data_IF_274704598508
#
_entry.id   IF_274704598508
#
_cell.length_a   1.000
_cell.length_b   1.000
_cell.length_c   1.000
_cell.angle_alpha   90.00
_cell.angle_beta   90.00
_cell.angle_gamma   90.00
#
_symmetry.space_group_name_H-M   'P 1'
#
loop_
_entity.id
_entity.type
_entity.pdbx_description
1 polymer ?
#
# COMPACT_ATOMS: atom_id res chain seq x y z
N UNK A 1 -19.78 9.83 -0.74
CA UNK A 1 -18.73 9.81 0.19
C UNK A 1 -17.43 8.71 -0.10
N UNK A 2 -16.28 8.58 -0.37
CA UNK A 2 -15.38 7.34 -0.32
C UNK A 2 -14.93 7.04 0.90
N UNK A 3 -14.79 5.66 1.05
CA UNK A 3 -14.69 4.94 2.60
C UNK A 3 -13.36 4.70 2.15
N UNK A 4 -12.44 4.69 1.13
CA UNK A 4 -10.82 4.59 0.92
C UNK A 4 -10.42 4.89 -0.27
N UNK A 5 -9.19 5.14 -0.53
CA UNK A 5 -8.83 5.37 -1.33
C UNK A 5 -7.53 4.42 -1.80
N UNK A 6 -6.81 4.95 -3.28
CA UNK A 6 -5.88 3.78 -4.01
C UNK A 6 -4.94 4.72 -4.45
N UNK A 7 -3.47 4.86 -4.31
CA UNK A 7 -2.60 5.57 -5.04
C UNK A 7 -2.06 4.18 -6.11
N UNK A 8 -2.28 4.70 -6.84
CA UNK A 8 -1.38 3.70 -8.17
C UNK A 8 -0.47 4.49 -8.69
N UNK A 9 0.70 3.47 -8.52
CA UNK A 9 1.95 4.27 -9.54
C UNK A 9 2.94 2.87 -9.85
N UNK A 10 3.89 3.66 -9.38
CA UNK A 10 5.81 2.80 -9.83
C UNK A 10 6.16 3.38 -8.90
N UNK A 11 7.37 2.47 -8.47
CA UNK A 11 8.46 3.40 -7.60
C UNK A 11 9.08 4.48 -8.33
N UNK A 12 9.48 5.73 -7.49
CA UNK A 12 10.11 6.66 -7.50
C UNK A 12 9.31 8.17 -8.41
N UNK A 13 7.78 7.92 -8.33
CA UNK A 13 6.82 8.58 -9.10
C UNK A 13 6.44 9.73 -7.85
N UNK A 14 7.16 9.88 -6.73
CA UNK A 14 7.08 11.00 -5.58
C UNK A 14 5.21 10.27 -4.94
N UNK A 15 4.84 9.28 -5.16
CA UNK A 15 4.42 8.88 -4.14
C UNK A 15 4.52 8.96 -2.65
N UNK A 16 6.02 8.55 -2.44
CA UNK A 16 5.78 8.48 -0.90
C UNK A 16 5.55 10.03 0.08
N UNK A 17 6.36 11.30 -0.97
CA UNK A 17 5.86 12.45 -0.85
C UNK A 17 4.07 12.95 -0.76
N UNK A 18 3.95 12.24 -1.42
CA UNK A 18 1.78 12.39 -1.63
C UNK A 18 1.49 11.74 -0.11
N UNK A 19 1.94 10.57 -0.10
CA UNK A 19 1.34 9.81 1.32
C UNK A 19 1.91 10.73 2.36
N UNK A 20 2.27 10.98 2.81
CA UNK A 20 3.55 11.99 3.80
C UNK A 20 2.58 13.46 3.50
N UNK A 21 1.73 13.93 2.44
CA UNK A 21 1.00 14.77 2.79
C UNK A 21 -0.76 15.10 2.80
N UNK A 22 -0.79 13.70 2.52
CA UNK A 22 -2.01 13.27 2.75
C UNK A 22 -1.96 12.70 4.64
N UNK A 23 -1.33 11.98 4.80
CA UNK A 23 -0.80 11.89 6.38
C UNK A 23 -1.36 12.92 7.16
N UNK A 24 -0.47 13.78 6.80
CA UNK A 24 0.12 15.15 7.89
C UNK A 24 -1.64 15.98 7.59
N UNK A 25 -2.58 15.69 6.71
CA UNK A 25 -3.71 16.25 6.96
C UNK A 25 -4.65 15.76 8.18
N UNK A 26 -4.45 14.51 8.69
CA UNK A 26 -5.07 14.09 9.81
C UNK A 26 -6.68 13.63 9.48
N UNK A 27 -6.43 13.31 8.32
CA UNK A 27 -8.44 13.01 7.94
C UNK A 27 -8.58 12.21 6.87
N UNK A 28 -6.81 12.45 5.61
CA UNK A 28 -7.70 11.00 4.72
C UNK A 28 -6.80 9.78 5.15
N UNK A 29 -6.77 9.46 6.39
CA UNK A 29 -5.67 8.29 7.09
C UNK A 29 -4.00 8.51 6.75
N UNK A 30 -3.62 7.18 7.13
CA UNK A 30 -2.06 7.13 6.85
C UNK A 30 -1.86 5.99 5.87
N UNK A 31 -1.95 6.45 4.61
CA UNK A 31 -1.51 5.72 3.29
C UNK A 31 -0.14 5.38 3.58
N UNK A 32 0.03 3.77 3.44
CA UNK A 32 1.43 2.91 3.00
C UNK A 32 1.23 1.49 1.89
N UNK A 33 2.74 1.33 1.90
CA UNK A 33 2.84 0.06 0.90
C UNK A 33 2.67 -1.06 1.72
N UNK A 34 1.60 -1.59 2.21
CA UNK A 34 1.31 -2.42 3.20
C UNK A 34 0.98 -4.01 2.46
N UNK A 35 1.52 -4.02 0.59
CA UNK A 35 0.83 -4.59 0.18
C UNK A 35 2.33 -4.70 -0.46
N UNK A 36 3.48 -4.38 -0.13
CA UNK A 36 4.68 -4.58 -0.72
C UNK A 36 5.36 -6.00 -0.59
N UNK A 37 5.48 -6.99 -0.79
CA UNK A 37 6.19 -8.06 -0.66
C UNK A 37 7.13 -8.67 0.16
N UNK A 38 8.12 -7.48 0.04
CA UNK A 38 9.09 -7.67 1.37
C UNK A 38 8.98 -6.80 2.16
N UNK A 39 7.72 -6.28 2.72
CA UNK A 39 7.11 -5.30 3.67
C UNK A 39 6.28 -6.38 4.96
N UNK A 40 5.75 -7.78 3.89
CA UNK A 40 4.30 -8.59 4.69
C UNK A 40 4.72 -8.71 6.06
N UNK A 41 6.19 -9.65 6.13
CA UNK A 41 6.55 -9.71 7.49
C UNK A 41 6.91 -8.91 8.38
N UNK A 42 7.51 -8.04 8.06
CA UNK A 42 7.49 -6.45 8.63
C UNK A 42 6.30 -5.68 9.31
N UNK A 43 5.25 -5.63 8.69
CA UNK A 43 4.47 -4.86 9.04
C UNK A 43 3.34 -6.32 10.16
N UNK A 44 3.45 -7.35 9.62
CA UNK A 44 2.84 -8.00 10.51
C UNK A 44 3.97 -8.03 11.60
N UNK A 45 5.13 -8.03 12.31
CA UNK A 45 5.64 -8.09 13.35
C UNK A 45 5.05 -6.60 14.00
N UNK A 46 5.41 -5.36 13.59
CA UNK A 46 4.92 -3.87 13.54
C UNK A 46 3.51 -4.04 14.39
N UNK A 47 2.88 -4.64 13.61
CA UNK A 47 0.96 -4.52 14.24
C UNK A 47 1.23 -5.44 15.32
N UNK A 48 2.38 -6.42 15.46
CA UNK A 48 2.17 -8.19 16.88
C UNK A 48 1.13 -9.09 16.33
N UNK A 49 0.91 -9.10 14.90
CA UNK A 49 -0.02 -10.32 14.52
C UNK A 49 0.50 -11.62 15.18
N UNK A 50 0.06 -13.19 14.75
CA UNK A 50 0.64 -13.89 14.84
C UNK A 50 1.56 -14.17 14.26
N UNK A 51 2.33 -15.23 13.93
CA UNK A 51 3.17 -15.91 12.82
C UNK A 51 2.14 -17.00 12.36
N UNK A 52 2.87 -16.52 10.95
CA UNK A 52 2.02 -17.55 9.76
C UNK A 52 2.09 -18.84 9.56
N UNK A 53 2.92 -19.49 10.67
CA UNK A 53 3.18 -21.06 11.31
C UNK A 53 1.70 -21.08 12.26
N UNK A 54 1.46 -20.02 12.86
CA UNK A 54 0.03 -20.26 13.99
C UNK A 54 -1.32 -20.34 13.11
N UNK A 55 -1.72 -19.93 12.71
CA UNK A 55 -2.50 -20.16 11.48
C UNK A 55 -2.54 -20.79 9.64
N UNK A 56 -3.87 -21.19 9.42
CA UNK A 56 -3.92 -21.35 8.10
C UNK A 56 -3.73 -20.23 6.83
N UNK A 57 -3.40 -20.65 6.09
CA UNK A 57 -2.78 -18.74 5.07
C UNK A 57 -4.14 -18.14 5.18
N UNK A 58 -5.48 -18.67 4.91
CA UNK A 58 -6.26 -17.82 4.60
C UNK A 58 -6.83 -17.08 5.70
N UNK A 59 -7.01 -17.47 7.22
CA UNK A 59 -6.66 -16.89 8.63
C UNK A 59 -5.47 -15.38 8.42
N UNK A 60 -4.59 -15.95 8.18
CA UNK A 60 -3.49 -15.18 8.31
C UNK A 60 -3.89 -13.95 6.79
N UNK A 61 -4.21 -14.33 6.07
CA UNK A 61 -4.83 -13.15 4.84
C UNK A 61 -5.62 -11.89 5.67
N UNK A 62 -6.75 -12.89 5.66
CA UNK A 62 -8.12 -12.02 6.68
C UNK A 62 -7.08 -11.03 7.78
N UNK A 63 -6.39 -11.71 8.76
CA UNK A 63 -5.78 -10.91 10.24
C UNK A 63 -5.48 -10.30 9.41
N UNK A 64 -4.26 -9.76 8.76
CA UNK A 64 -3.44 -8.90 8.13
C UNK A 64 -4.31 -8.22 7.02
N UNK A 65 -4.98 -8.56 6.48
CA UNK A 65 -6.22 -7.57 5.41
C UNK A 65 -6.57 -6.06 6.96
N UNK A 66 -7.62 -6.70 7.78
CA UNK A 66 -8.01 -6.09 9.11
C UNK A 66 -6.82 -5.46 9.59
N UNK A 67 -5.63 -5.78 9.73
CA UNK A 67 -4.83 -4.88 10.20
C UNK A 67 -4.12 -3.53 9.57
N UNK A 68 -4.14 -4.11 8.27
CA UNK A 68 -3.81 -3.11 7.47
C UNK A 68 -4.79 -2.09 6.79
N UNK A 69 -6.32 -2.51 6.99
CA UNK A 69 -7.27 -1.60 6.81
C UNK A 69 -7.12 -0.60 8.56
N UNK A 70 -7.24 -0.88 9.45
CA UNK A 70 -6.93 -0.55 10.78
C UNK A 70 -5.55 0.95 10.29
N UNK A 71 -4.26 0.25 10.19
CA UNK A 71 -3.56 1.06 9.69
C UNK A 71 -3.73 2.49 8.59
N UNK A 72 -3.85 1.75 7.68
CA UNK A 72 -3.91 2.99 6.60
C UNK A 72 -5.49 4.03 6.97
N UNK A 73 -6.38 3.54 7.84
CA UNK A 73 -7.11 4.17 7.97
C UNK A 73 -6.40 5.55 9.14
N UNK A 74 -5.44 5.49 9.88
CA UNK A 74 -4.76 6.05 10.62
C UNK A 74 -5.47 7.12 11.90
N UNK A 75 -6.24 6.23 12.52
CA UNK A 75 -6.99 7.46 13.48
C UNK A 75 -8.45 7.86 12.42
N UNK A 76 -8.46 7.89 11.49
CA UNK A 76 -9.83 8.43 10.52
C UNK A 76 -10.45 7.57 9.80
N UNK A 77 -11.66 8.21 9.57
CA UNK A 77 -12.56 7.75 8.67
C UNK A 77 -12.47 6.93 7.23
N UNK A 78 -11.57 7.23 6.41
CA UNK A 78 -11.02 6.73 5.15
C UNK A 78 -9.70 6.17 5.39
N UNK A 79 -9.91 4.93 4.69
CA UNK A 79 -8.38 4.46 4.45
C UNK A 79 -7.65 4.75 3.03
N UNK A 80 -6.29 4.79 3.21
CA UNK A 80 -5.52 5.17 2.47
C UNK A 80 -4.10 4.12 2.21
N UNK A 81 -4.29 3.60 0.80
CA UNK A 81 -3.33 2.37 0.40
C UNK A 81 -2.29 3.22 -1.09
N UNK A 82 -1.39 2.82 -0.87
CA UNK A 82 -0.17 3.08 -2.00
C UNK A 82 0.14 1.56 -2.52
N UNK A 83 -0.54 1.46 -3.73
CA UNK A 83 -0.12 0.05 -4.60
C UNK A 83 0.62 0.39 -5.82
N UNK A 84 2.05 0.14 -5.98
CA UNK A 84 2.88 -0.15 -7.08
C UNK A 84 2.83 -1.46 -7.65
N UNK A 85 2.08 -0.87 -9.31
CA UNK A 85 1.47 -2.16 -10.28
C UNK A 85 2.43 -3.21 -10.05
N UNK A 86 3.86 -3.41 -9.72
CA UNK A 86 3.94 -4.99 -9.41
C UNK A 86 3.62 -5.34 -8.28
N UNK A 87 2.79 -4.74 -7.26
CA UNK A 87 2.21 -5.28 -6.13
C UNK A 87 1.13 -5.96 -6.24
N UNK A 88 0.14 -5.21 -7.56
CA UNK A 88 -1.36 -5.07 -7.62
C UNK A 88 -1.59 -6.97 -7.91
N UNK A 89 -0.91 -7.77 -8.51
CA UNK A 89 -1.40 -9.20 -8.97
C UNK A 89 -1.17 -9.84 -7.61
N UNK A 90 -0.43 -9.69 -6.31
CA UNK A 90 -0.11 -10.36 -5.25
C UNK A 90 -1.53 -9.77 -4.27
N UNK A 91 -1.76 -8.34 -4.26
CA UNK A 91 -2.84 -8.23 -3.99
C UNK A 91 -4.05 -9.08 -4.10
N UNK A 92 -4.63 -8.70 -5.33
CA UNK A 92 -5.50 -9.33 -6.18
C UNK A 92 -5.89 -11.18 -5.46
N UNK A 93 -4.37 -11.25 -5.56
CA UNK A 93 -4.78 -13.05 -5.23
C UNK A 93 -4.71 -13.13 -3.62
N UNK A 94 -4.56 -12.43 -2.77
CA UNK A 94 -4.82 -12.35 -1.77
C UNK A 94 -6.26 -12.06 -1.48
N UNK A 95 -7.04 -11.19 -2.20
CA UNK A 95 -8.32 -10.28 -2.11
C UNK A 95 -9.17 -12.00 -2.66
N UNK A 96 -8.68 -12.40 -3.89
CA UNK A 96 -9.43 -13.62 -4.39
C UNK A 96 -9.94 -14.45 -3.57
N UNK A 97 -8.79 -15.35 -2.62
CA UNK A 97 -8.79 -16.50 -1.79
C UNK A 97 -9.89 -16.02 -0.35
N UNK A 98 -9.51 -14.53 -0.07
CA UNK A 98 -10.53 -13.81 1.17
C UNK A 98 -12.09 -13.86 0.66
N UNK A 99 -12.23 -13.45 -0.66
CA UNK A 99 -13.30 -12.87 -1.33
C UNK A 99 -13.79 -13.94 -2.73
N UNK A 100 -13.54 -15.08 -2.89
CA UNK A 100 -13.80 -15.85 -3.89
C UNK A 100 -14.96 -15.50 -5.12
N UNK A 101 -14.20 -15.89 -6.32
CA UNK A 101 -15.48 -15.20 -7.14
C UNK A 101 -15.66 -14.20 -7.90
N UNK A 102 -15.12 -13.06 -7.37
CA UNK A 102 -15.63 -11.45 -7.52
C UNK A 102 -15.11 -11.44 -9.40
N UNK A 103 -15.56 -10.94 -10.11
CA UNK A 103 -15.26 -10.73 -11.40
C UNK A 103 -13.97 -9.59 -11.90
N UNK A 104 -13.31 -8.83 -10.93
CA UNK A 104 -12.29 -7.90 -11.53
C UNK A 104 -11.72 -7.28 -10.20
N UNK A 105 -10.35 -6.74 -10.58
CA UNK A 105 -9.64 -6.54 -9.26
C UNK A 105 -10.64 -5.25 -8.49
N UNK A 106 -10.97 -4.60 -8.70
CA UNK A 106 -12.33 -3.30 -8.97
C UNK A 106 -13.12 -4.00 -7.65
N UNK A 107 -13.80 -5.39 -7.96
CA UNK A 107 -14.91 -5.44 -7.54
C UNK A 107 -14.16 -6.17 -6.07
N UNK A 108 -13.23 -6.47 -6.29
CA UNK A 108 -11.91 -7.40 -5.27
C UNK A 108 -11.95 -5.72 -4.14
N UNK A 109 -11.24 -5.00 -5.06
CA UNK A 109 -10.91 -3.77 -3.89
C UNK A 109 -12.15 -3.33 -3.28
N UNK A 110 -13.45 -3.06 -3.64
CA UNK A 110 -14.69 -2.39 -3.27
C UNK A 110 -15.06 -3.50 -2.33
N UNK A 111 -15.14 -4.78 -2.39
CA UNK A 111 -15.25 -6.03 -1.47
C UNK A 111 -14.69 -5.74 0.17
N UNK A 112 -13.43 -5.82 -0.32
CA UNK A 112 -12.68 -5.47 0.97
C UNK A 112 -12.48 -3.94 1.76
N UNK A 113 -12.26 -2.67 0.75
CA UNK A 113 -12.23 -1.36 1.05
C UNK A 113 -13.62 -0.41 1.29
N UNK A 114 -14.49 -0.55 0.85
CA UNK A 114 -15.49 -0.14 0.78
C UNK A 114 -15.46 1.00 -0.69
N UNK A 115 -16.35 1.92 -1.01
CA UNK A 115 -16.45 2.87 -1.62
C UNK A 115 -14.91 3.29 -1.99
N UNK A 116 -13.85 2.84 -3.32
CA UNK A 116 -12.63 2.89 -3.52
C UNK A 116 -12.50 4.31 -4.47
N UNK A 117 -11.58 5.46 -4.72
CA UNK A 117 -11.49 6.20 -5.39
C UNK A 117 -9.57 6.02 -5.74
N UNK A 118 -9.88 6.11 -6.65
CA UNK A 118 -8.62 5.63 -7.50
C UNK A 118 -7.80 7.03 -7.82
N UNK A 119 -6.39 6.93 -7.41
CA UNK A 119 -5.64 7.76 -7.82
C UNK A 119 -4.35 7.62 -8.98
N UNK A 120 -3.87 7.95 -9.84
CA UNK A 120 -3.32 7.59 -10.49
C UNK A 120 -2.11 8.30 -10.43
N UNK A 121 -0.72 7.95 -9.78
CA UNK A 121 0.36 9.17 -9.80
C UNK A 121 1.62 8.66 -11.07
N UNK A 122 2.07 9.10 -11.90
CA UNK A 122 2.96 9.07 -12.87
C UNK A 122 3.97 10.32 -12.83
N UNK A 123 5.25 10.19 -12.98
CA UNK A 123 6.45 11.06 -13.28
C UNK A 123 6.65 11.53 -14.58
N UNK A 124 6.70 13.06 -15.10
CA UNK A 124 6.85 13.04 -16.28
C UNK A 124 7.95 12.48 -17.16
N UNK A 125 9.38 13.13 -16.30
CA UNK A 125 10.51 12.67 -16.86
C UNK A 125 10.44 10.81 -16.57
N UNK A 126 10.48 10.38 -17.15
CA UNK A 126 10.97 8.72 -17.67
C UNK A 126 12.10 8.38 -17.10
N UNK A 127 13.37 9.42 -17.87
CA UNK A 127 14.35 9.10 -17.31
C UNK A 127 15.30 9.15 -16.02
N UNK A 128 14.42 10.76 -15.11
CA UNK A 128 14.99 10.79 -13.92
C UNK A 128 14.46 10.31 -12.82
N UNK A 129 13.10 9.24 -13.44
CA UNK A 129 12.71 8.15 -12.82
C UNK A 129 13.31 7.16 -12.75
N UNK A 130 14.02 6.67 -13.71
CA UNK A 130 14.80 5.41 -13.87
C UNK A 130 16.04 5.29 -12.95
N UNK A 131 17.06 6.48 -13.71
CA UNK A 131 17.73 6.99 -12.79
C UNK A 131 17.62 6.73 -11.55
N UNK A 132 16.65 7.34 -11.09
CA UNK A 132 16.48 7.60 -9.52
C UNK A 132 16.12 6.17 -8.67
N UNK A 133 15.55 5.15 -9.54
CA UNK A 133 15.59 4.01 -9.37
C UNK A 133 16.60 3.64 -9.38
N UNK A 134 17.55 3.48 -10.56
CA UNK A 134 18.51 2.47 -10.35
C UNK A 134 19.46 2.98 -9.06
N UNK A 135 19.57 3.92 -8.87
CA UNK A 135 20.31 4.78 -7.72
C UNK A 135 19.73 4.25 -6.47
N UNK A 136 18.55 4.12 -6.48
CA UNK A 136 18.08 3.72 -5.23
C UNK A 136 17.95 1.97 -5.02
N UNK A 137 18.53 1.06 -5.64
CA UNK A 137 18.45 -0.21 -6.39
C UNK A 137 20.09 -0.46 -5.41
N UNK A 138 21.03 0.49 -6.16
CA UNK A 138 22.66 0.36 -6.13
C UNK A 138 22.43 0.48 -4.23
N UNK A 139 21.89 1.67 -3.72
CA UNK A 139 22.52 2.11 -2.56
C UNK A 139 21.67 1.92 -1.16
N UNK A 140 20.44 1.19 -1.61
CA UNK A 140 19.45 1.01 -0.58
C UNK A 140 18.92 2.12 0.24
N UNK A 141 19.45 2.82 -0.50
CA UNK A 141 18.34 4.65 0.13
C UNK A 141 17.35 4.78 -1.19
N UNK A 142 15.70 4.39 -0.63
CA UNK A 142 14.92 5.05 -1.00
C UNK A 142 13.73 6.31 -0.34
N UNK A 143 14.31 7.30 0.41
CA UNK A 143 13.92 8.32 0.95
C UNK A 143 15.57 8.93 1.16
N UNK A 144 14.84 10.42 0.70
CA UNK A 144 16.02 11.65 1.27
C UNK A 144 14.91 12.48 1.73
N UNK A 145 15.25 12.89 3.03
CA UNK A 145 15.08 14.25 3.38
C UNK A 145 14.87 15.40 2.81
N UNK A 146 13.96 16.52 3.05
CA UNK A 146 13.42 17.81 2.37
C UNK A 146 14.88 18.48 2.06
N UNK A 147 15.63 18.42 3.18
CA UNK A 147 17.13 18.87 3.40
C UNK A 147 17.94 18.09 2.75
N UNK A 148 17.94 17.37 2.17
CA UNK A 148 19.31 16.23 1.27
C UNK A 148 19.86 14.96 2.57
N UNK A 149 18.75 15.28 3.65
CA UNK A 149 19.95 14.20 4.78
C UNK A 149 19.19 12.66 4.56
N UNK A 150 20.16 11.76 4.35
CA UNK A 150 19.19 10.33 4.81
C UNK A 150 18.57 10.06 5.94
#
# INVERSE_FOLDING_TARGET
MFDAYIICGTPRTGSTLLCNLLKSTNKTGAPHSFYRRQDITEWAEEWGLPGRDTMSELDFDVTYLNAAIKAGKGGTGIFGLRLMRENLDELSAILDRIHPGLPSDRARFERAFGRVLYMHLSREDKLAQAVSLVKAQQTGLWHIAPDGTE
#
